data_IF_102065963084
#
_entry.id   IF_102065963084
#
_cell.length_a   1.000
_cell.length_b   1.000
_cell.length_c   1.000
_cell.angle_alpha   90.00
_cell.angle_beta   90.00
_cell.angle_gamma   90.00
#
_symmetry.space_group_name_H-M   'P 1'
#
loop_
_entity.id
_entity.type
_entity.pdbx_description
1 polymer ?
#
# COMPACT_ATOMS: atom_id res chain seq x y z
N UNK A 1 25.09 -11.90 -6.95
CA UNK A 1 25.50 -10.88 -6.79
C UNK A 1 24.66 -9.92 -5.80
N UNK A 2 23.49 -9.91 -6.37
CA UNK A 2 22.61 -9.03 -5.68
C UNK A 2 21.66 -9.50 -4.32
N UNK A 3 22.17 -10.60 -3.84
CA UNK A 3 21.96 -11.09 -2.25
C UNK A 3 23.41 -10.77 -1.67
N UNK A 4 23.97 -10.57 -2.08
CA UNK A 4 25.51 -9.67 -1.05
C UNK A 4 25.31 -8.03 -0.82
N UNK A 5 24.44 -7.33 -1.51
CA UNK A 5 24.55 -5.75 -1.68
C UNK A 5 23.06 -5.77 -0.17
N UNK A 6 22.56 -6.64 -0.02
CA UNK A 6 21.11 -6.47 0.75
C UNK A 6 21.95 -7.03 2.40
N UNK A 7 23.54 -7.28 2.75
CA UNK A 7 24.17 -7.90 3.86
C UNK A 7 24.64 -6.42 4.29
N UNK A 8 25.12 -5.62 3.46
CA UNK A 8 25.97 -4.25 3.57
C UNK A 8 25.45 -3.10 4.06
N UNK A 9 24.59 -2.42 4.26
CA UNK A 9 24.17 -1.20 4.22
C UNK A 9 22.46 -1.52 5.39
N UNK A 10 23.23 -1.12 6.71
CA UNK A 10 22.04 -1.26 8.16
C UNK A 10 21.40 0.52 7.05
N UNK A 11 20.45 -0.03 6.40
CA UNK A 11 19.99 1.15 5.70
C UNK A 11 18.95 1.68 6.76
N UNK A 12 18.71 3.19 7.48
CA UNK A 12 17.98 3.46 8.09
C UNK A 12 16.22 3.21 7.35
N UNK A 13 15.92 2.12 7.97
CA UNK A 13 14.62 1.65 7.17
C UNK A 13 13.96 3.32 7.35
N UNK A 14 13.63 3.61 8.71
CA UNK A 14 13.13 4.48 9.22
C UNK A 14 12.82 5.68 8.28
N UNK A 15 14.54 6.25 7.86
CA UNK A 15 14.86 7.77 6.99
C UNK A 15 14.91 7.43 5.74
N UNK A 16 14.17 6.01 5.00
CA UNK A 16 14.09 6.08 3.75
C UNK A 16 12.14 6.22 3.47
N UNK A 17 11.48 5.69 4.92
CA UNK A 17 9.79 5.78 5.34
C UNK A 17 9.59 7.70 5.12
N UNK A 18 10.26 7.87 6.24
CA UNK A 18 10.30 9.53 5.46
C UNK A 18 10.68 10.06 4.75
N UNK A 19 11.52 9.76 4.23
CA UNK A 19 11.43 10.20 2.47
C UNK A 19 10.47 10.25 1.47
N UNK A 20 9.86 8.94 1.32
CA UNK A 20 9.23 8.19 0.80
C UNK A 20 7.62 8.75 1.02
N UNK A 21 7.50 8.93 2.28
CA UNK A 21 6.38 9.38 2.71
C UNK A 21 6.51 11.16 2.25
N UNK A 22 6.97 12.17 2.83
CA UNK A 22 7.64 13.27 2.33
C UNK A 22 7.79 13.32 1.14
N UNK A 23 8.41 12.61 -0.03
CA UNK A 23 8.08 13.03 -1.49
C UNK A 23 6.71 12.41 -2.14
N UNK A 24 6.16 11.26 -1.41
CA UNK A 24 4.94 11.04 -1.96
C UNK A 24 3.72 12.12 -1.22
N UNK A 25 3.77 12.66 -0.34
CA UNK A 25 2.90 14.11 -0.05
C UNK A 25 3.38 15.31 -0.74
N UNK A 26 4.48 15.60 -1.24
CA UNK A 26 4.49 16.68 -2.29
C UNK A 26 4.17 16.23 -3.60
N UNK A 27 4.08 14.91 -4.08
CA UNK A 27 3.75 15.02 -5.26
C UNK A 27 2.48 14.24 -5.36
N UNK A 28 1.62 14.07 -4.89
CA UNK A 28 0.21 14.36 -4.73
C UNK A 28 -0.37 15.57 -4.14
N UNK A 29 0.31 16.67 -3.86
CA UNK A 29 -0.27 18.34 -3.98
C UNK A 29 -0.97 18.69 -5.01
N UNK A 30 -0.01 18.62 -6.30
CA UNK A 30 -0.45 19.34 -7.26
C UNK A 30 -1.69 18.56 -7.96
N UNK A 31 -1.89 16.85 -8.11
CA UNK A 31 -2.94 16.93 -8.44
C UNK A 31 -4.38 16.61 -7.42
N UNK A 32 -4.20 17.19 -6.33
CA UNK A 32 -4.77 16.92 -5.30
C UNK A 32 -5.80 18.41 -5.27
N UNK A 33 -4.70 19.27 -5.61
CA UNK A 33 -5.42 20.85 -5.79
C UNK A 33 -5.31 21.36 -6.87
N UNK A 34 -5.73 20.31 -8.11
CA UNK A 34 -5.77 20.44 -9.56
C UNK A 34 -7.64 19.69 -9.60
N UNK A 35 -7.78 18.98 -8.80
CA UNK A 35 -9.18 17.92 -8.82
C UNK A 35 -10.04 17.64 -7.85
N UNK A 36 -9.34 18.45 -6.69
CA UNK A 36 -10.25 18.78 -5.37
C UNK A 36 -10.17 20.08 -4.43
N UNK A 37 -10.15 21.27 -5.45
CA UNK A 37 -9.79 22.22 -4.88
C UNK A 37 -11.23 22.91 -3.95
N UNK A 38 -12.42 22.61 -3.95
CA UNK A 38 -13.57 22.97 -3.08
C UNK A 38 -13.30 22.41 -1.62
N UNK A 39 -12.81 20.71 -1.65
CA UNK A 39 -12.63 19.31 -0.29
C UNK A 39 -11.47 19.50 -0.09
N UNK A 40 -10.56 20.68 -0.16
CA UNK A 40 -8.72 19.89 -0.27
C UNK A 40 -8.85 19.86 1.01
N UNK A 41 -9.49 20.67 2.35
CA UNK A 41 -8.99 21.12 3.54
C UNK A 41 -10.34 20.33 4.72
N UNK A 42 -9.77 19.87 5.29
CA UNK A 42 -10.87 18.91 6.47
C UNK A 42 -11.88 20.33 7.01
N UNK A 43 -13.26 20.33 7.24
CA UNK A 43 -13.72 21.36 7.84
C UNK A 43 -13.80 21.63 9.15
N UNK A 44 -13.74 20.42 9.94
CA UNK A 44 -12.84 20.37 11.02
C UNK A 44 -12.39 20.13 11.83
N UNK A 45 -11.73 20.40 13.29
CA UNK A 45 -10.79 20.11 13.84
C UNK A 45 -10.97 18.52 14.21
N UNK A 46 -12.31 18.04 14.21
CA UNK A 46 -11.65 16.31 14.65
C UNK A 46 -11.54 15.17 13.17
N UNK A 47 -12.04 16.19 12.23
CA UNK A 47 -11.39 15.44 11.10
C UNK A 47 -9.87 15.45 10.66
N UNK A 48 -8.94 16.65 10.87
CA UNK A 48 -7.71 16.58 11.20
C UNK A 48 -7.56 16.15 12.43
N UNK A 49 -7.85 15.35 13.60
CA UNK A 49 -7.62 13.84 14.27
C UNK A 49 -7.72 13.06 13.84
N UNK A 50 -8.35 12.66 13.20
CA UNK A 50 -9.09 10.97 12.21
C UNK A 50 -8.12 11.31 11.27
N UNK A 51 -7.35 11.81 10.28
CA UNK A 51 -6.65 12.40 9.25
C UNK A 51 -5.02 11.81 9.96
N UNK A 52 -4.92 12.24 11.12
CA UNK A 52 -3.83 12.16 11.86
C UNK A 52 -3.60 10.86 12.68
N UNK A 53 -4.76 10.31 13.50
CA UNK A 53 -4.98 9.14 13.34
C UNK A 53 -4.93 7.60 12.43
N UNK A 54 -5.15 7.91 11.47
CA UNK A 54 -5.17 7.52 10.27
C UNK A 54 -3.91 7.23 9.79
N UNK A 55 -3.34 8.60 9.25
CA UNK A 55 -1.65 8.78 8.71
C UNK A 55 -0.90 8.15 9.74
N UNK A 56 -0.69 8.54 11.51
CA UNK A 56 0.06 7.48 11.74
C UNK A 56 -0.27 6.27 12.15
N UNK A 57 -0.98 5.31 11.91
CA UNK A 57 -1.68 3.93 12.67
C UNK A 57 -1.49 3.56 10.87
N UNK A 58 -1.56 3.92 9.59
CA UNK A 58 -1.27 2.98 8.73
C UNK A 58 -0.18 3.09 8.66
N UNK A 59 0.99 4.68 8.85
CA UNK A 59 2.04 4.63 7.93
C UNK A 59 2.79 4.14 9.06
N UNK A 60 2.99 3.94 10.51
CA UNK A 60 3.80 2.87 11.73
C UNK A 60 3.11 2.22 11.65
N UNK A 61 1.81 1.72 11.72
CA UNK A 61 1.58 -0.09 11.93
C UNK A 61 1.79 -0.64 10.45
N UNK A 62 1.16 -0.67 9.35
CA UNK A 62 1.27 -1.12 8.69
C UNK A 62 2.70 -1.38 7.74
N UNK A 63 3.42 -0.58 7.66
CA UNK A 63 4.81 -0.58 7.32
C UNK A 63 5.91 -0.72 7.93
N UNK A 64 5.37 -0.53 9.42
CA UNK A 64 6.25 -1.52 10.64
C UNK A 64 6.28 -2.67 10.39
N UNK A 65 4.49 -3.27 10.16
CA UNK A 65 4.78 -4.58 9.63
C UNK A 65 5.37 -5.07 8.26
N UNK A 66 5.15 -4.56 7.62
CA UNK A 66 5.96 -5.12 5.99
C UNK A 66 7.34 -4.75 6.58
N UNK A 67 7.84 -3.75 7.26
CA UNK A 67 9.46 -3.85 7.53
C UNK A 67 9.47 -5.42 8.58
N UNK A 68 9.07 -5.45 8.85
CA UNK A 68 9.32 -7.08 9.79
C UNK A 68 9.13 -8.08 9.00
N UNK A 69 8.00 -8.08 7.81
CA UNK A 69 7.75 -9.04 7.22
C UNK A 69 8.92 -9.50 6.19
N UNK A 70 9.48 -8.76 5.94
CA UNK A 70 10.11 -8.57 4.24
C UNK A 70 11.69 -9.55 4.50
N UNK A 71 12.24 -9.22 5.78
CA UNK A 71 13.72 -10.02 5.95
C UNK A 71 13.28 -11.66 6.12
N UNK A 72 11.55 -11.89 6.73
CA UNK A 72 11.16 -13.20 7.00
C UNK A 72 10.44 -13.82 6.06
N UNK A 73 10.98 -13.05 4.39
CA UNK A 73 9.71 -13.83 3.42
C UNK A 73 10.63 -14.16 2.28
N UNK A 74 10.95 -14.82 1.35
CA UNK A 74 11.59 -14.98 0.37
C UNK A 74 10.75 -13.22 -0.16
N UNK A 75 11.80 -12.90 -1.52
CA UNK A 75 11.55 -11.87 -2.18
C UNK A 75 10.70 -11.61 -3.07
N UNK A 76 10.42 -13.39 -3.84
CA UNK A 76 9.18 -13.58 -4.42
C UNK A 76 7.81 -13.50 -3.98
N UNK A 77 8.00 -14.22 -2.57
CA UNK A 77 6.35 -14.18 -1.52
C UNK A 77 6.41 -12.78 -1.45
N UNK A 78 6.99 -11.87 -0.63
CA UNK A 78 6.93 -10.69 -0.46
C UNK A 78 5.99 -9.57 -1.59
N UNK A 79 6.97 -9.55 -3.39
CA UNK A 79 6.30 -9.23 -4.30
C UNK A 79 4.37 -9.65 -4.28
N UNK A 80 4.20 -11.09 -4.31
CA UNK A 80 3.17 -11.57 -4.14
C UNK A 80 1.69 -11.24 -3.41
N UNK A 81 2.65 -10.83 -2.07
CA UNK A 81 1.46 -10.63 -1.22
C UNK A 81 1.45 -9.14 -1.30
N UNK A 82 2.05 -7.92 -2.32
CA UNK A 82 1.76 -7.11 -2.64
C UNK A 82 1.02 -6.90 -3.24
N UNK A 83 0.96 -7.54 -4.59
CA UNK A 83 0.27 -7.86 -5.62
C UNK A 83 -1.00 -8.36 -5.95
N UNK A 84 -1.25 -9.24 -3.98
CA UNK A 84 -2.57 -9.65 -3.70
C UNK A 84 -3.22 -8.61 -3.18
N UNK A 85 -2.77 -7.64 -2.56
CA UNK A 85 -3.15 -6.63 -1.60
C UNK A 85 -4.96 -6.02 -2.48
N UNK A 86 -4.89 -5.49 -4.17
CA UNK A 86 -6.07 -5.52 -5.11
C UNK A 86 -7.24 -6.02 -4.88
N UNK A 87 -6.75 -7.76 -4.94
CA UNK A 87 -7.91 -9.30 -4.77
C UNK A 87 -8.73 -8.86 -3.04
N UNK A 88 -7.65 -8.93 -2.11
CA UNK A 88 -8.10 -8.44 -1.23
C UNK A 88 -8.78 -7.44 -0.94
N UNK A 89 -8.74 -6.45 -1.48
CA UNK A 89 -9.54 -5.23 -1.30
C UNK A 89 -10.98 -5.14 -2.18
N UNK A 90 -10.70 -5.77 -2.91
CA UNK A 90 -11.59 -6.01 -3.74
C UNK A 90 -13.11 -6.87 -2.90
N UNK A 91 -12.25 -7.74 -2.65
CA UNK A 91 -13.21 -9.48 -1.47
C UNK A 91 -13.60 -8.15 -0.27
N UNK A 92 -12.72 -7.35 0.22
CA UNK A 92 -13.25 -6.54 1.41
C UNK A 92 -15.00 -5.42 0.82
N UNK A 93 -14.21 -5.12 -0.12
CA UNK A 93 -15.29 -4.12 -0.92
C UNK A 93 -16.77 -4.75 -1.24
N UNK A 94 -16.59 -6.30 -1.68
CA UNK A 94 -17.78 -6.71 -2.14
C UNK A 94 -18.56 -7.21 -0.90
N UNK A 95 -17.72 -8.39 0.22
CA UNK A 95 -18.15 -8.68 1.49
C UNK A 95 -18.64 -7.76 2.16
N UNK A 96 -17.72 -6.52 2.70
CA UNK A 96 -17.86 -5.68 4.09
C UNK A 96 -18.42 -3.93 3.40
N UNK A 97 -18.84 -4.26 2.33
CA UNK A 97 -18.84 -2.59 1.57
C UNK A 97 -20.27 -2.60 0.94
N UNK A 98 -20.87 -3.50 0.94
CA UNK A 98 -21.88 -4.39 0.00
C UNK A 98 -21.74 -3.56 -1.52
N UNK A 99 -20.51 -3.25 -1.87
CA UNK A 99 -20.47 -2.46 -3.45
C UNK A 99 -20.75 -3.43 -4.25
N UNK A 100 -21.34 -3.03 -5.26
CA UNK A 100 -21.74 -4.05 -6.67
C UNK A 100 -20.41 -4.08 -7.71
N UNK A 101 -19.83 -4.64 -7.85
CA UNK A 101 -18.92 -5.18 -8.37
C UNK A 101 -19.06 -6.19 -9.69
N UNK A 102 -18.55 -5.86 -10.70
CA UNK A 102 -18.86 -6.08 -12.04
C UNK A 102 -18.28 -7.42 -12.04
N UNK A 103 -18.57 -8.00 -13.31
CA UNK A 103 -18.37 -9.16 -13.68
C UNK A 103 -16.51 -8.87 -14.29
N UNK A 104 -16.11 -7.83 -14.97
CA UNK A 104 -14.92 -7.28 -15.41
C UNK A 104 -13.87 -7.42 -14.75
N UNK A 105 -13.86 -7.00 -13.41
CA UNK A 105 -13.21 -6.83 -11.82
C UNK A 105 -13.18 -8.16 -10.87
N UNK A 106 -13.91 -9.28 -11.29
CA UNK A 106 -13.91 -9.98 -10.93
C UNK A 106 -12.69 -11.08 -11.79
N UNK A 107 -13.12 -10.90 -13.47
CA UNK A 107 -12.23 -11.28 -13.96
C UNK A 107 -10.53 -11.04 -13.74
N UNK A 108 -10.67 -9.35 -13.27
CA UNK A 108 -9.41 -8.92 -12.89
C UNK A 108 -8.88 -9.00 -12.16
N UNK A 109 -9.32 -9.49 -10.60
CA UNK A 109 -9.06 -10.19 -9.62
C UNK A 109 -8.80 -11.85 -9.90
N UNK A 110 -9.24 -12.27 -10.75
CA UNK A 110 -8.84 -14.32 -11.12
C UNK A 110 -7.50 -13.76 -11.86
N UNK A 111 -7.67 -13.22 -12.84
CA UNK A 111 -6.12 -13.35 -13.95
C UNK A 111 -5.07 -12.64 -13.04
N UNK A 112 -4.75 -11.70 -11.90
CA UNK A 112 -4.46 -11.23 -11.23
C UNK A 112 -3.68 -12.38 -10.28
N UNK A 113 -4.54 -13.01 -9.53
CA UNK A 113 -4.64 -14.50 -8.73
C UNK A 113 -3.44 -15.30 -9.88
N UNK A 114 -4.15 -15.81 -10.63
CA UNK A 114 -3.45 -16.71 -12.02
C UNK A 114 -2.18 -16.05 -11.68
N UNK A 115 -1.49 -15.03 -12.21
CA UNK A 115 -0.42 -14.61 -12.27
C UNK A 115 0.60 -14.37 -11.31
N UNK A 116 0.20 -14.02 -9.71
CA UNK A 116 0.32 -14.44 -8.76
C UNK A 116 1.39 -15.90 -8.57
N UNK A 117 0.17 -16.78 -8.83
CA UNK A 117 0.29 -18.33 -8.67
C UNK A 117 1.01 -18.66 -9.97
N UNK A 118 1.36 -18.28 -10.97
CA UNK A 118 2.61 -18.60 -11.89
C UNK A 118 3.33 -18.06 -11.68
N UNK A 119 3.74 -16.82 -10.78
CA UNK A 119 5.34 -16.26 -10.68
C UNK A 119 5.16 -17.12 -8.87
N UNK A 120 4.66 -17.48 -8.32
CA UNK A 120 5.34 -18.11 -7.22
C UNK A 120 5.95 -19.43 -7.43
N UNK A 121 5.31 -20.11 -8.68
CA UNK A 121 5.94 -21.35 -9.53
C UNK A 121 7.15 -21.22 -9.86
N UNK A 122 8.09 -20.85 -8.73
CA UNK A 122 9.48 -20.95 -9.30
C UNK A 122 10.83 -20.13 -7.94
#
# INVERSE_FOLDING_TARGET
MIRQVHNSESTAIFLLMFFVSLFGAIALLPPSLWFNQVNFFPPTIADWGWIAVYGVVMQCMAWGMIAYAIPLLSLGLTGLLLLSEPVVALLIDYFYLDKPIDLWQWCGASLTLLAIYLGSRK
#
